data_IF_404774593152
#
_entry.id   IF_404774593152
#
_cell.length_a   1.000
_cell.length_b   1.000
_cell.length_c   1.000
_cell.angle_alpha   90.00
_cell.angle_beta   90.00
_cell.angle_gamma   90.00
#
_symmetry.space_group_name_H-M   'P 1'
#
loop_
_entity.id
_entity.type
_entity.pdbx_description
1 polymer ?
#
# COMPACT_ATOMS: atom_id res chain seq x y z
N UNK A 1 0.27 -10.92 6.30
CA UNK A 1 -1.02 -9.91 6.50
C UNK A 1 -0.56 -8.38 7.21
N UNK A 2 -1.01 -7.60 7.05
CA UNK A 2 -0.27 -6.50 7.96
C UNK A 2 -1.25 -5.65 7.65
N UNK A 3 -1.65 -4.96 8.76
CA UNK A 3 -3.05 -3.98 9.42
C UNK A 3 -2.64 -2.45 9.24
N UNK A 4 -3.25 -1.55 8.80
CA UNK A 4 -2.80 -0.20 8.74
C UNK A 4 -3.72 0.44 9.80
N UNK A 5 -2.40 1.21 10.31
CA UNK A 5 -2.35 1.93 11.58
C UNK A 5 -3.06 3.03 11.62
N UNK A 6 -3.10 3.89 10.45
CA UNK A 6 -4.22 5.46 10.16
C UNK A 6 -4.54 5.48 9.07
N UNK A 7 -5.58 6.00 8.58
CA UNK A 7 -6.00 5.97 7.31
C UNK A 7 -5.39 6.85 6.31
N UNK A 8 -4.80 6.59 5.05
CA UNK A 8 -3.97 7.31 4.39
C UNK A 8 -4.37 6.88 2.60
N UNK A 9 -3.74 7.94 2.00
CA UNK A 9 -4.19 7.70 0.49
C UNK A 9 -2.69 8.02 -0.39
N UNK A 10 -3.13 6.61 -1.18
CA UNK A 10 -1.71 6.77 -1.86
C UNK A 10 -2.49 6.86 -3.62
N UNK A 11 -1.37 6.95 -4.62
CA UNK A 11 -1.82 7.57 -5.94
C UNK A 11 -0.72 6.10 -6.46
N UNK A 12 -2.10 5.58 -7.48
CA UNK A 12 -1.55 4.25 -7.77
C UNK A 12 -1.33 4.75 -9.70
N UNK A 13 -0.15 4.48 -10.33
CA UNK A 13 -0.24 4.32 -11.82
C UNK A 13 0.75 3.37 -12.40
N UNK A 14 -0.58 2.79 -13.39
CA UNK A 14 0.54 0.81 -13.26
C UNK A 14 1.38 1.16 -14.65
N UNK A 15 1.12 2.14 -15.28
CA UNK A 15 2.23 2.71 -16.47
C UNK A 15 2.52 4.28 -17.17
N UNK A 16 2.82 4.76 -17.66
CA UNK A 16 3.69 5.85 -17.88
C UNK A 16 2.63 6.69 -18.78
N UNK A 17 1.22 6.17 -19.45
CA UNK A 17 0.12 6.47 -19.78
C UNK A 17 -1.00 6.43 -19.15
N UNK A 18 -1.13 5.44 -18.00
CA UNK A 18 -2.22 5.47 -17.20
C UNK A 18 -2.80 6.51 -16.77
N UNK A 19 -4.15 6.61 -16.23
CA UNK A 19 -4.13 7.45 -15.43
C UNK A 19 -4.08 7.18 -14.19
N UNK A 20 -3.59 8.26 -13.12
CA UNK A 20 -3.32 8.28 -11.80
C UNK A 20 -4.69 8.18 -11.45
N UNK A 21 -4.76 7.20 -10.41
CA UNK A 21 -5.66 7.22 -9.30
C UNK A 21 -5.67 6.99 -8.06
N UNK A 22 -6.22 7.32 -7.06
CA UNK A 22 -6.52 7.23 -5.97
C UNK A 22 -6.82 6.36 -5.00
N UNK A 23 -6.30 5.98 -4.03
CA UNK A 23 -6.79 4.57 -3.12
C UNK A 23 -6.41 5.02 -2.00
N UNK A 24 -7.26 4.66 -1.41
CA UNK A 24 -7.92 5.17 0.02
C UNK A 24 -7.68 4.20 0.88
N UNK A 25 -6.67 3.65 1.71
CA UNK A 25 -6.32 2.76 3.16
C UNK A 25 -7.06 3.08 4.29
N UNK A 26 -8.03 2.44 5.17
CA UNK A 26 -8.89 2.62 6.02
C UNK A 26 -7.99 2.02 7.15
N UNK A 27 -7.77 3.01 8.32
CA UNK A 27 -7.05 2.38 9.93
C UNK A 27 -8.06 1.18 10.09
N UNK A 28 -7.13 0.25 10.59
CA UNK A 28 -7.59 -0.94 10.59
C UNK A 28 -7.12 -2.28 9.73
N UNK A 29 -7.79 -1.30 8.55
CA UNK A 29 -7.63 -2.69 7.08
C UNK A 29 -6.46 -3.08 7.29
N UNK A 30 -7.13 -4.86 6.83
CA UNK A 30 -5.73 -5.71 6.55
C UNK A 30 -5.64 -6.04 5.07
N UNK A 31 -4.30 -6.05 4.90
CA UNK A 31 -3.58 -5.84 3.54
C UNK A 31 -2.41 -6.76 3.37
N UNK A 32 -2.41 -7.52 2.58
CA UNK A 32 -1.74 -8.40 2.19
C UNK A 32 -0.22 -8.24 2.13
N UNK A 33 0.53 -8.43 2.75
CA UNK A 33 2.22 -8.49 2.40
C UNK A 33 2.85 -8.97 1.52
N UNK A 34 3.16 -8.92 0.37
CA UNK A 34 3.54 -9.47 -1.11
C UNK A 34 5.39 -10.00 -0.62
N UNK A 35 6.00 -8.66 -0.27
CA UNK A 35 7.38 -8.87 0.22
C UNK A 35 7.74 -7.78 1.29
N UNK A 36 8.91 -8.18 1.84
CA UNK A 36 9.52 -6.90 2.73
C UNK A 36 10.51 -6.65 2.14
N UNK A 37 11.02 -5.50 1.83
CA UNK A 37 12.04 -4.52 1.40
C UNK A 37 13.03 -4.11 2.55
N UNK A 38 14.28 -4.68 2.27
CA UNK A 38 15.59 -3.81 3.27
C UNK A 38 14.98 -2.58 3.88
N UNK A 39 15.07 -1.67 3.16
CA UNK A 39 14.25 -0.52 3.23
C UNK A 39 12.93 0.30 3.78
N UNK A 40 13.00 0.28 5.01
CA UNK A 40 11.62 0.59 6.16
C UNK A 40 10.03 0.09 5.13
N UNK A 41 9.70 -0.65 4.81
CA UNK A 41 8.98 -0.81 3.77
C UNK A 41 8.71 -2.05 3.07
N UNK A 42 7.08 -2.62 3.06
CA UNK A 42 6.48 -3.33 2.53
C UNK A 42 5.64 -3.46 1.45
N UNK A 43 6.22 -4.17 0.61
CA UNK A 43 5.22 -4.04 -0.79
C UNK A 43 4.13 -5.35 -0.46
N UNK A 44 2.92 -4.39 -0.31
CA UNK A 44 1.45 -4.54 -0.06
C UNK A 44 0.45 -4.77 -1.24
N UNK A 45 -0.55 -5.56 -1.37
CA UNK A 45 -1.19 -5.37 -2.32
C UNK A 45 -2.61 -5.61 -1.59
N UNK A 46 -3.18 -4.75 -2.04
CA UNK A 46 -4.83 -4.12 -2.32
C UNK A 46 -5.63 -4.08 -3.76
N UNK A 47 -6.44 -5.22 -3.36
CA UNK A 47 -7.88 -5.65 -4.78
C UNK A 47 -6.36 -6.19 -5.72
N UNK A 48 -6.01 -5.43 -6.65
CA UNK A 48 -5.59 -5.60 -7.59
C UNK A 48 -4.23 -4.84 -8.10
N UNK A 49 -3.54 -4.23 -7.00
CA UNK A 49 -2.74 -3.05 -7.01
C UNK A 49 -1.99 -3.31 -5.85
N UNK A 50 -0.53 -3.39 -6.04
CA UNK A 50 0.23 -2.95 -5.49
C UNK A 50 1.15 -1.66 -4.69
N UNK A 51 1.50 -2.10 -3.79
CA UNK A 51 1.84 -0.32 -3.34
C UNK A 51 3.06 -0.43 -2.57
N UNK A 52 4.17 0.17 -2.42
CA UNK A 52 4.99 0.35 -1.56
C UNK A 52 4.42 1.08 -0.28
N UNK A 53 4.48 0.55 0.62
CA UNK A 53 4.30 1.29 1.85
C UNK A 53 4.79 1.34 3.60
N UNK A 54 5.39 2.24 3.38
CA UNK A 54 6.17 2.47 4.79
C UNK A 54 6.26 1.73 6.28
N UNK A 55 6.77 1.06 6.69
CA UNK A 55 6.06 0.02 7.74
C UNK A 55 5.57 0.84 8.96
N UNK A 56 6.28 2.21 8.87
CA UNK A 56 5.51 2.80 10.05
C UNK A 56 3.87 2.89 9.72
N UNK A 57 3.30 3.03 9.00
CA UNK A 57 2.05 3.13 8.61
C UNK A 57 1.43 1.52 9.07
N UNK A 58 2.23 0.60 8.82
CA UNK A 58 1.74 -0.74 9.27
C UNK A 58 1.90 -1.72 10.18
N UNK A 59 1.36 -1.89 10.98
CA UNK A 59 1.14 -3.23 12.11
C UNK A 59 1.07 -4.68 11.71
#
# INVERSE_FOLDING_TARGET
MAKVKEAFTMKYQGNKTAPIVEVSFSAGEEVEVVKEWKNDAYLVKKDNQVFNVPKKFLT
#
